data_IF_265365352054
#
_entry.id   IF_265365352054
#
_cell.length_a   1.000
_cell.length_b   1.000
_cell.length_c   1.000
_cell.angle_alpha   90.00
_cell.angle_beta   90.00
_cell.angle_gamma   90.00
#
_symmetry.space_group_name_H-M   'P 1'
#
loop_
_entity.id
_entity.type
_entity.pdbx_description
1 polymer ?
#
# COMPACT_ATOMS: atom_id res chain seq x y z
N UNK A 1 -2.16 -6.52 -7.32
CA UNK A 1 -1.63 -8.21 -7.41
C UNK A 1 -2.02 -8.92 -7.76
N UNK A 2 -3.31 -9.41 -7.87
CA UNK A 2 -4.46 -10.23 -8.11
C UNK A 2 -4.78 -10.00 -9.65
N UNK A 3 -4.54 -8.74 -9.53
CA UNK A 3 -5.86 -8.62 -10.97
C UNK A 3 -4.18 -8.45 -12.38
N UNK A 4 -2.81 -7.70 -11.70
CA UNK A 4 -1.81 -8.75 -12.55
C UNK A 4 -1.31 -9.90 -13.21
N UNK A 5 -1.39 -10.27 -11.85
CA UNK A 5 -0.92 -12.01 -12.14
C UNK A 5 -2.44 -12.63 -13.02
N UNK A 6 -3.42 -12.51 -12.96
CA UNK A 6 -4.71 -12.58 -13.99
C UNK A 6 -4.24 -12.28 -15.58
N UNK A 7 -4.09 -10.93 -15.44
CA UNK A 7 -3.30 -10.27 -16.70
C UNK A 7 -2.15 -11.08 -17.45
N UNK A 8 -1.55 -11.69 -16.59
CA UNK A 8 0.02 -12.54 -16.84
C UNK A 8 -0.56 -13.76 -17.35
N UNK A 9 -2.00 -14.15 -17.23
CA UNK A 9 -2.35 -16.06 -17.81
C UNK A 9 -2.29 -16.48 -16.02
N UNK A 10 -2.31 -16.00 -14.83
CA UNK A 10 -2.79 -17.34 -13.79
C UNK A 10 -3.84 -16.85 -13.79
N UNK A 11 -4.51 -18.20 -13.35
CA UNK A 11 -6.07 -18.25 -12.35
C UNK A 11 -5.64 -18.09 -11.55
N UNK A 12 -6.52 -17.22 -10.61
CA UNK A 12 -6.63 -16.41 -9.07
C UNK A 12 -7.93 -16.65 -9.05
N UNK A 13 -7.73 -17.54 -7.71
CA UNK A 13 -8.83 -17.42 -6.88
C UNK A 13 -8.82 -16.71 -5.61
N UNK A 14 -9.25 -15.84 -5.47
CA UNK A 14 -9.35 -14.67 -4.52
C UNK A 14 -9.95 -15.41 -3.45
N UNK A 15 -9.79 -15.99 -2.40
CA UNK A 15 -10.63 -17.06 -1.20
C UNK A 15 -11.21 -15.44 -0.40
N UNK A 16 -12.27 -14.94 -0.01
CA UNK A 16 -13.03 -14.02 1.06
C UNK A 16 -14.12 -15.09 2.04
N UNK A 17 -14.01 -14.37 3.43
CA UNK A 17 -14.78 -15.51 4.10
C UNK A 17 -15.96 -13.97 4.38
N UNK A 18 -15.80 -12.79 3.51
CA UNK A 18 -17.25 -12.25 3.97
C UNK A 18 -18.39 -12.44 3.15
N UNK A 19 -19.83 -12.13 3.87
CA UNK A 19 -20.79 -12.37 3.34
C UNK A 19 -21.40 -12.05 1.81
N UNK A 20 -20.55 -11.37 1.26
CA UNK A 20 -21.05 -10.49 -0.12
C UNK A 20 -20.91 -11.26 -1.20
N UNK A 21 -20.15 -12.80 -1.02
CA UNK A 21 -19.85 -13.35 -1.98
C UNK A 21 -20.47 -14.94 -2.05
N UNK A 22 -21.57 -15.38 -3.13
CA UNK A 22 -21.40 -16.56 -3.20
C UNK A 22 -21.48 -16.92 -4.22
N UNK A 23 -20.46 -18.53 -3.89
CA UNK A 23 -20.13 -19.15 -5.09
C UNK A 23 -18.86 -18.07 -5.74
N UNK A 24 -18.96 -18.19 -7.03
CA UNK A 24 -17.56 -17.32 -7.85
C UNK A 24 -17.99 -16.12 -9.06
N UNK A 25 -17.62 -15.02 -8.48
CA UNK A 25 -17.64 -14.43 -8.79
C UNK A 25 -16.35 -13.50 -9.63
N UNK A 26 -16.56 -13.19 -11.05
CA UNK A 26 -15.49 -12.81 -11.88
C UNK A 26 -15.50 -11.12 -11.04
N UNK A 27 -13.58 -10.56 -11.58
CA UNK A 27 -13.61 -9.37 -10.82
C UNK A 27 -12.36 -8.90 -12.25
N UNK A 28 -12.01 -9.71 -13.02
CA UNK A 28 -11.27 -9.42 -13.62
C UNK A 28 -10.43 -10.47 -14.79
N UNK A 29 -9.77 -10.34 -16.18
CA UNK A 29 -9.43 -11.02 -16.65
C UNK A 29 -8.34 -12.67 -15.78
N UNK A 30 -9.17 -13.80 -15.99
CA UNK A 30 -8.81 -14.70 -14.96
C UNK A 30 -8.86 -15.01 -13.63
N UNK A 31 -9.60 -13.63 -12.75
CA UNK A 31 -9.54 -13.26 -11.19
C UNK A 31 -11.04 -13.69 -10.88
N UNK A 32 -11.66 -14.67 -10.07
CA UNK A 32 -12.54 -15.14 -9.37
C UNK A 32 -12.53 -14.45 -8.04
N UNK A 33 -13.31 -13.69 -6.89
CA UNK A 33 -13.60 -13.62 -5.93
C UNK A 33 -14.07 -14.99 -5.67
N UNK A 34 -14.05 -15.62 -4.41
CA UNK A 34 -15.09 -16.69 -4.06
C UNK A 34 -14.92 -17.47 -2.56
N UNK A 35 -16.17 -17.56 -2.13
CA UNK A 35 -16.27 -17.85 -0.51
C UNK A 35 -15.83 -19.76 -0.36
N UNK A 36 -16.15 -20.14 -1.71
CA UNK A 36 -15.88 -21.80 -1.64
C UNK A 36 -15.31 -22.83 -1.11
N UNK A 37 -15.03 -23.13 -0.31
CA UNK A 37 -13.54 -23.75 0.79
C UNK A 37 -12.69 -24.63 -0.16
N UNK A 38 -13.70 -25.44 -1.26
CA UNK A 38 -13.30 -26.40 -2.41
C UNK A 38 -12.09 -26.22 -2.83
N UNK A 39 -12.09 -24.75 -3.14
CA UNK A 39 -11.03 -24.28 -3.47
C UNK A 39 -8.79 -24.24 -3.10
N UNK A 40 -9.22 -24.59 -1.75
CA UNK A 40 -7.75 -24.95 -1.24
C UNK A 40 -7.93 -26.63 -1.23
N UNK A 41 -8.69 -27.50 -2.19
CA UNK A 41 -8.24 -28.80 -2.35
C UNK A 41 -7.85 -28.86 -3.75
N UNK A 42 -7.53 -27.92 -4.11
CA UNK A 42 -6.96 -28.09 -5.52
C UNK A 42 -5.66 -28.36 -6.00
N UNK A 43 -4.98 -29.29 -6.21
CA UNK A 43 -4.26 -30.05 -6.29
C UNK A 43 -3.09 -29.14 -7.13
N UNK A 44 -1.68 -28.75 -6.91
CA UNK A 44 -0.51 -28.23 -7.75
C UNK A 44 -0.92 -26.50 -7.72
N UNK A 45 -1.94 -26.45 -6.94
CA UNK A 45 -1.84 -24.91 -6.85
C UNK A 45 -1.30 -24.07 -5.81
N UNK A 46 -0.80 -23.20 -6.35
CA UNK A 46 0.52 -22.09 -5.39
C UNK A 46 -0.72 -21.87 -4.53
N UNK A 47 -0.17 -21.87 -3.19
CA UNK A 47 -0.97 -21.24 -2.32
C UNK A 47 -0.63 -19.95 -1.44
N UNK A 48 -1.44 -18.39 -1.65
CA UNK A 48 -0.41 -17.44 -1.18
C UNK A 48 -1.47 -16.97 -0.07
N UNK A 49 -0.65 -16.88 1.07
CA UNK A 49 -0.80 -15.98 2.19
C UNK A 49 -0.60 -14.75 2.44
N UNK A 50 -1.64 -13.88 2.04
CA UNK A 50 -1.43 -12.47 1.91
C UNK A 50 -1.35 -11.95 3.51
N UNK A 51 -0.22 -11.64 3.72
CA UNK A 51 -0.10 -11.26 5.28
C UNK A 51 -0.81 -12.26 6.64
N UNK A 52 0.15 -12.06 7.66
CA UNK A 52 0.20 -12.85 9.08
C UNK A 52 -1.38 -13.28 9.71
N UNK A 53 -2.09 -11.70 9.05
CA UNK A 53 -3.49 -12.13 10.21
C UNK A 53 -4.44 -13.33 8.80
N UNK A 54 -3.95 -13.51 7.84
CA UNK A 54 -5.09 -14.72 6.85
C UNK A 54 -4.91 -16.01 7.57
N UNK A 55 -4.50 -15.91 8.55
CA UNK A 55 -4.46 -17.66 8.98
C UNK A 55 -4.66 -17.44 10.74
N UNK A 56 -5.70 -18.31 10.95
CA UNK A 56 -5.98 -18.20 12.22
C UNK A 56 -5.15 -19.16 13.42
N UNK A 57 -5.02 -20.37 12.88
CA UNK A 57 -3.80 -21.26 13.10
C UNK A 57 -2.56 -21.66 12.22
N UNK A 58 -1.93 -21.95 13.30
CA UNK A 58 -0.04 -22.84 12.42
C UNK A 58 -1.00 -23.80 11.23
N UNK A 59 -1.68 -24.64 12.11
CA UNK A 59 -2.18 -25.56 11.07
C UNK A 59 -2.82 -25.02 10.18
N UNK A 60 -3.06 -24.19 9.93
CA UNK A 60 -4.02 -23.91 8.32
C UNK A 60 -2.93 -23.74 7.36
N UNK A 61 -1.71 -22.99 7.94
CA UNK A 61 -0.62 -22.83 6.91
C UNK A 61 0.19 -24.53 6.53
N UNK A 62 0.60 -24.89 7.67
CA UNK A 62 0.63 -26.65 7.55
C UNK A 62 -0.17 -27.60 6.89
N UNK A 63 -1.37 -27.05 6.81
CA UNK A 63 -2.15 -28.05 6.13
C UNK A 63 -2.13 -27.87 4.30
N UNK A 64 -1.81 -26.42 4.05
CA UNK A 64 -1.52 -25.88 2.69
C UNK A 64 -0.61 -26.55 2.03
N UNK A 65 0.48 -26.61 3.02
CA UNK A 65 1.90 -26.74 2.77
C UNK A 65 2.08 -28.45 1.97
N UNK A 66 0.92 -29.07 2.81
CA UNK A 66 1.31 -30.73 2.64
C UNK A 66 0.76 -30.94 0.99
N UNK A 67 -0.41 -29.59 0.63
CA UNK A 67 -1.03 -29.85 -0.65
C UNK A 67 -0.75 -29.29 -2.12
N UNK A 68 0.60 -28.69 -1.31
CA UNK A 68 1.20 -28.04 -2.72
C UNK A 68 2.85 -26.85 -2.42
N UNK A 69 2.77 -25.80 -3.08
CA UNK A 69 3.63 -24.80 -3.22
C UNK A 69 2.87 -23.69 -2.43
N UNK A 70 3.67 -22.94 -1.42
CA UNK A 70 3.10 -21.91 -0.30
C UNK A 70 3.59 -20.59 -0.15
N UNK A 71 3.27 -19.62 -0.53
CA UNK A 71 3.99 -18.48 -0.81
C UNK A 71 3.47 -17.70 0.63
N UNK A 72 4.36 -17.02 1.45
CA UNK A 72 4.15 -16.15 2.48
C UNK A 72 4.61 -14.54 2.35
N UNK A 73 3.56 -13.71 1.99
CA UNK A 73 3.45 -12.83 1.82
C UNK A 73 3.18 -11.95 2.86
N UNK A 74 4.98 -11.64 3.57
CA UNK A 74 4.85 -10.73 4.86
C UNK A 74 5.38 -9.06 4.52
N UNK A 75 4.14 -8.13 4.39
CA UNK A 75 3.85 -7.23 4.02
C UNK A 75 4.11 -6.14 4.93
N UNK A 76 3.78 -5.73 5.92
CA UNK A 76 3.59 -5.51 6.80
C UNK A 76 4.01 -6.20 8.32
N UNK A 77 4.65 -4.67 8.97
CA UNK A 77 5.55 -4.78 10.47
C UNK A 77 4.23 -5.47 11.48
N UNK A 78 5.07 -6.20 12.06
CA UNK A 78 3.86 -6.95 13.41
C UNK A 78 4.74 -5.93 14.52
N UNK A 79 3.70 -4.79 14.98
CA UNK A 79 4.00 -3.81 16.40
C UNK A 79 2.87 -4.06 17.10
N UNK A 80 2.84 -4.06 18.41
CA UNK A 80 2.18 -3.93 19.30
C UNK A 80 1.18 -3.11 19.09
N UNK A 81 1.15 -1.87 18.86
CA UNK A 81 0.22 -0.37 18.34
C UNK A 81 -0.57 -0.51 17.40
N UNK A 82 -0.74 -1.56 16.73
CA UNK A 82 -1.51 -1.97 15.61
C UNK A 82 -1.69 -3.25 15.56
N UNK A 83 -1.05 -4.17 16.16
CA UNK A 83 -1.77 -5.50 16.58
C UNK A 83 -2.95 -5.82 17.78
N UNK A 84 -3.52 -4.96 18.03
CA UNK A 84 -4.68 -5.42 18.76
C UNK A 84 -4.67 -5.64 20.23
N UNK A 85 -3.57 -5.44 20.83
CA UNK A 85 -2.45 -5.73 22.03
C UNK A 85 -2.01 -6.95 22.16
N UNK A 86 -1.23 -7.24 23.51
CA UNK A 86 -0.28 -8.12 23.58
C UNK A 86 -0.60 -9.81 23.13
N UNK A 87 -1.30 -9.87 23.35
CA UNK A 87 -1.81 -11.21 23.16
C UNK A 87 -2.17 -11.54 21.67
N UNK A 88 -3.14 -10.54 21.20
CA UNK A 88 -2.80 -10.93 19.15
C UNK A 88 -1.45 -10.58 19.08
N UNK A 89 -0.72 -9.48 19.55
CA UNK A 89 1.03 -9.56 19.16
C UNK A 89 1.87 -11.06 18.94
N UNK A 90 1.82 -11.32 20.47
CA UNK A 90 2.33 -13.38 20.39
C UNK A 90 1.94 -13.98 19.61
N UNK A 91 0.55 -14.12 19.45
CA UNK A 91 -0.20 -15.16 18.36
C UNK A 91 0.77 -14.64 16.60
N UNK A 92 0.47 -13.71 16.39
CA UNK A 92 0.95 -12.81 15.14
C UNK A 92 2.76 -13.59 14.80
N UNK A 93 3.34 -13.15 15.97
CA UNK A 93 4.68 -13.28 15.89
C UNK A 93 5.09 -15.14 15.85
N UNK A 94 4.77 -15.68 16.78
CA UNK A 94 4.38 -16.92 16.39
C UNK A 94 3.91 -18.01 15.20
N UNK A 95 3.08 -16.86 14.37
CA UNK A 95 2.38 -17.32 13.37
C UNK A 95 3.37 -17.05 12.23
N UNK A 96 4.19 -15.56 12.31
CA UNK A 96 5.09 -15.29 11.39
C UNK A 96 6.29 -16.54 11.76
N UNK A 97 6.77 -17.07 12.71
CA UNK A 97 7.84 -17.98 12.49
C UNK A 97 7.24 -19.06 11.60
N UNK A 98 6.28 -19.34 11.91
CA UNK A 98 5.54 -20.90 11.48
C UNK A 98 5.43 -20.84 9.73
N UNK A 99 5.51 -19.58 9.33
CA UNK A 99 5.22 -19.08 7.83
C UNK A 99 6.92 -19.17 7.64
N UNK A 100 7.36 -18.64 8.04
CA UNK A 100 9.10 -18.35 7.48
C UNK A 100 9.80 -20.20 7.60
N UNK A 101 8.87 -20.82 8.71
CA UNK A 101 9.84 -22.22 8.55
C UNK A 101 9.76 -23.13 7.12
N UNK A 102 8.11 -22.81 7.31
CA UNK A 102 7.81 -23.52 6.16
C UNK A 102 6.94 -22.77 4.68
N UNK A 103 7.05 -21.79 4.41
CA UNK A 103 6.76 -21.53 3.28
C UNK A 103 7.97 -22.08 2.19
N UNK A 104 7.11 -21.57 1.04
CA UNK A 104 8.10 -22.09 -0.46
C UNK A 104 8.92 -20.90 -0.44
N UNK A 105 8.18 -19.72 -0.33
CA UNK A 105 8.46 -18.56 -0.84
C UNK A 105 7.79 -17.65 0.10
N UNK A 106 8.88 -16.38 0.28
CA UNK A 106 8.29 -15.61 1.38
C UNK A 106 8.88 -13.96 0.53
N UNK A 107 7.34 -13.34 0.43
CA UNK A 107 7.28 -11.92 -0.43
C UNK A 107 7.27 -10.79 0.53
N UNK A 108 8.48 -10.22 0.89
CA UNK A 108 8.48 -8.82 1.10
C UNK A 108 8.08 -7.86 0.61
N UNK A 109 7.52 -6.64 1.36
CA UNK A 109 7.28 -5.52 0.84
C UNK A 109 7.58 -4.23 0.87
N UNK A 110 8.85 -4.31 1.75
CA UNK A 110 9.65 -3.57 2.06
C UNK A 110 11.28 -3.82 2.59
N UNK A 111 12.29 -3.11 2.36
CA UNK A 111 13.33 -3.75 2.33
C UNK A 111 13.57 -4.19 4.06
N UNK A 112 13.38 -3.59 5.12
CA UNK A 112 13.23 -4.03 6.24
C UNK A 112 12.78 -5.46 6.38
N UNK A 113 11.93 -5.23 5.89
CA UNK A 113 11.11 -6.78 6.10
C UNK A 113 11.62 -7.97 5.05
N UNK A 114 12.60 -7.39 4.02
CA UNK A 114 13.17 -8.61 3.23
C UNK A 114 14.69 -9.03 4.20
N UNK A 115 15.32 -8.11 4.50
CA UNK A 115 16.30 -7.86 5.48
C UNK A 115 15.94 -9.24 6.50
N UNK A 116 14.65 -9.39 7.50
CA UNK A 116 14.23 -10.04 8.56
C UNK A 116 14.16 -11.32 7.67
N UNK A 117 12.94 -11.46 6.55
CA UNK A 117 13.38 -12.65 6.05
C UNK A 117 14.12 -13.33 5.68
N UNK A 118 15.40 -12.26 4.57
CA UNK A 118 16.17 -13.25 4.28
C UNK A 118 16.97 -13.60 5.86
N UNK A 119 17.42 -13.27 6.81
CA UNK A 119 18.19 -13.74 7.92
C UNK A 119 17.16 -14.81 8.46
N UNK A 120 16.02 -14.99 8.56
CA UNK A 120 14.93 -15.73 8.75
C UNK A 120 15.03 -17.36 7.61
N UNK A 121 14.56 -17.07 6.99
CA UNK A 121 14.73 -18.41 5.87
C UNK A 121 15.71 -18.30 4.95
N UNK A 122 16.87 -17.97 4.76
CA UNK A 122 17.79 -17.36 3.55
C UNK A 122 17.36 -17.01 2.52
N UNK A 123 17.87 -16.20 1.58
CA UNK A 123 17.82 -15.59 0.66
C UNK A 123 17.15 -16.28 -0.72
N UNK A 124 17.74 -17.52 -0.58
CA UNK A 124 17.16 -18.51 -1.74
C UNK A 124 15.89 -18.78 -1.70
N UNK A 125 14.48 -18.33 -0.73
CA UNK A 125 13.12 -18.56 -0.35
C UNK A 125 13.00 -17.32 -0.08
N UNK A 126 13.44 -16.23 -0.83
CA UNK A 126 12.95 -14.71 -0.57
C UNK A 126 13.59 -13.89 -1.74
N UNK A 127 12.01 -13.33 -1.94
CA UNK A 127 12.00 -12.20 -2.83
C UNK A 127 11.68 -10.82 -2.44
N UNK A 128 12.11 -9.37 -3.16
CA UNK A 128 11.25 -8.35 -2.63
C UNK A 128 10.76 -8.27 -3.70
N UNK A 129 9.03 -7.97 -3.45
CA UNK A 129 8.16 -7.69 -4.38
C UNK A 129 7.38 -6.17 -3.74
N UNK A 130 7.91 -4.94 -3.56
CA UNK A 130 7.67 -3.87 -3.36
C UNK A 130 5.80 -3.46 -3.95
N UNK A 131 4.67 -2.26 -3.61
CA UNK A 131 3.69 -1.90 -3.57
C UNK A 131 4.20 -1.55 -5.46
N UNK A 132 2.80 -1.95 -5.87
CA UNK A 132 2.76 -1.05 -7.18
C UNK A 132 1.79 -0.47 -7.66
N UNK A 133 1.00 0.32 -8.81
CA UNK A 133 0.01 0.64 -8.88
C UNK A 133 -0.35 0.65 -10.51
N UNK A 134 -2.28 0.50 -10.33
CA UNK A 134 -2.49 0.93 -11.77
C UNK A 134 -2.36 2.58 -12.30
N UNK A 135 -1.54 2.14 -13.37
CA UNK A 135 -1.01 3.74 -13.95
C UNK A 135 -2.22 4.09 -15.19
N UNK A 136 -3.17 3.47 -15.13
CA UNK A 136 -4.07 3.47 -16.68
C UNK A 136 -5.24 4.15 -15.26
N UNK A 137 -5.54 3.37 -13.87
CA UNK A 137 -6.70 4.15 -12.99
C UNK A 137 -6.21 5.44 -12.57
N UNK A 138 -5.26 5.43 -12.68
CA UNK A 138 -4.94 7.10 -12.14
C UNK A 138 -4.53 8.01 -13.24
N UNK A 139 -4.39 7.47 -14.46
CA UNK A 139 -4.23 8.63 -15.82
C UNK A 139 -5.50 8.85 -16.96
N UNK A 140 -5.65 7.95 -16.25
CA UNK A 140 -7.28 8.05 -17.62
C UNK A 140 -8.30 9.08 -17.03
N UNK A 141 -7.98 10.25 -18.52
CA UNK A 141 -8.57 11.36 -18.55
C UNK A 141 -10.03 11.02 -18.95
N UNK A 142 -10.58 10.43 -19.82
CA UNK A 142 -11.96 9.95 -20.26
C UNK A 142 -12.89 9.62 -19.63
N UNK A 143 -12.94 9.32 -18.47
CA UNK A 143 -14.10 8.49 -17.55
C UNK A 143 -14.98 9.75 -16.38
N UNK A 144 -15.86 10.35 -17.24
CA UNK A 144 -17.01 10.70 -16.19
C UNK A 144 -16.24 11.98 -15.23
N UNK A 145 -16.49 12.99 -15.19
CA UNK A 145 -16.61 14.11 -14.31
C UNK A 145 -16.73 13.40 -13.34
N UNK A 146 -16.66 12.64 -11.99
CA UNK A 146 -17.55 12.52 -11.06
C UNK A 146 -17.70 13.58 -10.03
N UNK A 147 -18.83 13.96 -9.87
CA UNK A 147 -19.27 14.86 -8.89
C UNK A 147 -18.28 15.41 -7.52
N UNK A 148 -17.25 16.30 -7.95
CA UNK A 148 -16.61 16.53 -6.73
C UNK A 148 -17.27 17.05 -5.56
N UNK A 149 -17.07 16.54 -4.31
CA UNK A 149 -17.96 16.68 -3.14
C UNK A 149 -17.86 18.64 -3.64
N UNK A 150 -19.25 19.09 -3.26
CA UNK A 150 -18.64 21.19 -3.29
C UNK A 150 -18.42 21.27 -2.13
N UNK A 151 -17.77 20.44 -0.87
CA UNK A 151 -16.95 20.88 0.21
C UNK A 151 -15.51 21.07 -0.34
N UNK A 152 -15.29 19.74 -0.56
CA UNK A 152 -13.74 19.92 -1.79
C UNK A 152 -13.71 21.26 -2.43
N UNK A 153 -14.18 21.16 -3.55
CA UNK A 153 -14.32 22.45 -4.22
C UNK A 153 -14.64 23.69 -3.33
N UNK A 154 -15.35 24.38 -2.83
CA UNK A 154 -15.46 25.42 -2.03
C UNK A 154 -14.23 25.75 -0.93
N UNK A 155 -13.56 24.39 -0.62
CA UNK A 155 -12.11 24.23 0.03
C UNK A 155 -10.72 25.00 -0.58
N UNK A 156 -11.17 24.28 -1.93
CA UNK A 156 -10.20 24.35 -2.46
C UNK A 156 -9.95 26.27 -3.13
N UNK A 157 -11.27 26.43 -3.13
CA UNK A 157 -11.62 27.95 -3.65
C UNK A 157 -10.77 28.73 -2.79
N UNK A 158 -10.38 28.77 -1.55
CA UNK A 158 -10.33 29.41 0.07
C UNK A 158 -9.32 29.48 0.00
N UNK A 159 -8.55 28.51 -0.36
CA UNK A 159 -6.94 28.15 -0.30
C UNK A 159 -6.05 28.36 -1.44
N UNK A 160 -4.82 28.65 -1.39
CA UNK A 160 -4.31 28.92 -2.36
C UNK A 160 -3.60 27.51 -2.94
N UNK A 161 -3.12 26.43 -2.39
CA UNK A 161 -2.87 25.37 -2.69
C UNK A 161 -3.39 24.40 -1.42
N UNK A 162 -3.62 23.26 -1.93
CA UNK A 162 -4.00 21.94 -1.34
C UNK A 162 -2.87 21.19 -1.44
N UNK A 163 -2.84 20.35 -0.40
CA UNK A 163 -1.73 19.24 0.02
C UNK A 163 -2.82 18.42 0.75
N UNK A 164 -3.25 17.34 -0.12
CA UNK A 164 -3.63 16.03 0.07
C UNK A 164 -3.02 15.15 0.77
N UNK A 165 -3.76 14.04 1.29
CA UNK A 165 -3.53 13.12 1.40
C UNK A 165 -5.12 11.69 1.73
N UNK A 166 -4.49 10.34 0.78
CA UNK A 166 -5.73 9.59 1.02
C UNK A 166 -5.22 8.36 1.51
N UNK A 167 -6.20 7.81 2.51
CA UNK A 167 -5.69 6.57 2.83
C UNK A 167 -6.38 6.23 3.88
N UNK A 168 -6.67 5.41 4.74
CA UNK A 168 -6.57 5.38 6.36
C UNK A 168 -6.36 6.25 7.25
N UNK A 169 -6.99 7.31 7.90
CA UNK A 169 -7.15 7.72 9.25
C UNK A 169 -6.81 6.96 10.79
N UNK A 170 -5.56 6.92 10.39
CA UNK A 170 -5.54 5.81 11.83
C UNK A 170 -3.70 5.86 12.57
N UNK A 171 -3.46 5.16 13.31
CA UNK A 171 -2.84 5.43 14.46
C UNK A 171 -1.45 5.60 14.07
N UNK A 172 -0.96 5.57 12.93
CA UNK A 172 0.49 5.86 11.87
C UNK A 172 0.22 7.30 11.85
N UNK A 173 -0.38 7.53 11.88
CA UNK A 173 -0.71 9.07 10.81
C UNK A 173 -0.07 10.11 12.07
N UNK A 174 1.07 10.98 12.14
CA UNK A 174 1.09 11.93 12.85
C UNK A 174 0.67 13.27 13.05
N UNK A 175 -0.52 13.09 13.96
CA UNK A 175 -1.44 14.54 14.12
C UNK A 175 -0.70 15.34 15.06
N UNK A 176 0.40 15.11 15.66
CA UNK A 176 1.29 16.56 15.97
C UNK A 176 1.49 17.27 14.93
N UNK A 177 1.93 16.55 14.13
CA UNK A 177 2.73 17.27 13.10
C UNK A 177 1.56 17.81 12.25
N UNK A 178 0.90 17.53 11.98
CA UNK A 178 -0.11 17.88 11.02
C UNK A 178 -0.83 19.24 11.82
N UNK A 179 -0.84 18.96 13.50
CA UNK A 179 -1.58 20.49 13.98
C UNK A 179 -0.12 21.69 13.34
N UNK A 180 0.81 21.47 13.89
CA UNK A 180 1.92 22.10 13.35
C UNK A 180 1.98 22.62 12.46
N UNK A 181 2.24 21.90 11.60
CA UNK A 181 2.05 22.43 10.31
C UNK A 181 0.85 23.02 9.44
N UNK A 182 -0.56 22.50 9.53
CA UNK A 182 -1.19 23.36 9.62
C UNK A 182 -1.30 24.70 10.36
N UNK A 183 -0.72 24.99 11.41
CA UNK A 183 -0.79 26.31 12.16
C UNK A 183 0.33 27.35 11.23
N UNK A 184 1.24 26.78 10.99
CA UNK A 184 2.71 27.60 10.29
C UNK A 184 2.25 28.09 8.33
N UNK A 185 1.39 27.31 8.16
CA UNK A 185 1.12 27.08 6.78
C UNK A 185 -0.36 27.56 6.84
N UNK A 186 -0.81 28.20 7.23
CA UNK A 186 -2.80 28.71 7.04
C UNK A 186 -3.47 29.08 5.76
N UNK A 187 -2.37 29.53 4.78
CA UNK A 187 -2.92 29.77 3.58
C UNK A 187 -2.89 28.41 2.29
N UNK A 188 -2.80 26.98 3.16
CA UNK A 188 -2.27 26.44 2.59
C UNK A 188 -3.39 25.11 3.25
N UNK A 189 -4.13 24.76 2.34
CA UNK A 189 -5.38 23.54 2.72
C UNK A 189 -4.68 22.35 2.68
N UNK A 190 -4.88 21.25 3.67
CA UNK A 190 -4.77 20.05 3.87
C UNK A 190 -6.04 19.23 4.16
N UNK A 191 -6.00 18.39 3.12
CA UNK A 191 -7.28 17.59 3.09
C UNK A 191 -6.86 16.35 2.89
N UNK A 192 -7.52 15.37 3.35
CA UNK A 192 -7.92 14.18 4.35
C UNK A 192 -8.94 13.39 3.56
N UNK A 193 -8.71 12.46 3.01
CA UNK A 193 -9.81 11.23 2.27
C UNK A 193 -9.32 9.79 3.26
N UNK A 194 -10.36 9.19 3.42
CA UNK A 194 -10.09 7.90 3.56
C UNK A 194 -10.86 7.23 5.02
N UNK A 195 -11.42 5.98 5.29
CA UNK A 195 -11.81 5.58 6.33
C UNK A 195 -10.84 6.25 7.89
N UNK A 196 -11.93 5.87 8.36
CA UNK A 196 -11.84 5.79 9.94
C UNK A 196 -10.95 4.56 10.27
N UNK A 197 -9.84 4.06 10.66
CA UNK A 197 -9.58 3.29 11.54
C UNK A 197 -8.87 3.66 12.77
N UNK A 198 -9.79 2.87 13.77
CA UNK A 198 -9.49 2.92 15.29
C UNK A 198 -9.66 4.13 15.74
N UNK A 199 -10.91 4.46 15.42
CA UNK A 199 -11.46 6.21 15.66
C UNK A 199 -10.57 7.26 16.30
N UNK A 200 -9.62 7.32 15.04
CA UNK A 200 -8.28 8.36 14.90
C UNK A 200 -9.11 9.96 14.02
N UNK A 201 -10.33 9.60 13.97
CA UNK A 201 -10.50 11.26 13.03
C UNK A 201 -10.81 12.23 13.80
N UNK A 202 -11.07 11.84 15.23
CA UNK A 202 -10.81 13.03 16.56
C UNK A 202 -9.43 13.49 16.27
N UNK A 203 -8.45 12.94 16.22
CA UNK A 203 -7.20 13.38 15.97
C UNK A 203 -6.69 14.82 15.64
N UNK A 204 -7.26 14.69 14.30
CA UNK A 204 -7.37 15.32 12.91
C UNK A 204 -7.35 16.70 13.53
N UNK A 205 -6.48 17.60 13.48
CA UNK A 205 -6.50 19.54 14.05
C UNK A 205 -8.14 19.86 13.12
N UNK A 206 -8.59 20.75 14.63
CA UNK A 206 -10.13 21.15 14.13
C UNK A 206 -9.58 22.72 13.77
N UNK A 207 -9.22 23.17 12.43
CA UNK A 207 -8.42 23.92 11.79
C UNK A 207 -9.22 24.50 10.50
N UNK A 208 -9.44 26.26 10.20
CA UNK A 208 -10.19 26.59 8.98
C UNK A 208 -9.46 25.82 7.41
N UNK A 209 -8.37 25.20 7.71
CA UNK A 209 -7.38 24.99 6.69
C UNK A 209 -7.13 23.44 6.63
N UNK A 210 -7.70 22.73 7.53
CA UNK A 210 -7.84 21.34 7.53
C UNK A 210 -9.01 20.94 6.65
N UNK A 211 -9.05 19.94 5.98
CA UNK A 211 -10.89 19.56 5.73
C UNK A 211 -10.43 17.73 5.23
N UNK A 212 -11.60 17.25 6.20
CA UNK A 212 -11.51 15.43 6.34
C UNK A 212 -12.79 15.65 5.44
N UNK A 213 -12.84 15.03 4.23
CA UNK A 213 -14.02 14.23 3.30
C UNK A 213 -14.54 12.74 4.10
N UNK A 214 -14.06 12.22 4.47
CA UNK A 214 -14.55 10.66 4.87
C UNK A 214 -13.86 10.16 3.81
N UNK A 215 -14.48 8.73 3.55
CA UNK A 215 -13.40 7.37 2.34
C UNK A 215 -14.57 8.12 1.09
N UNK A 216 -14.09 8.15 -0.18
CA UNK A 216 -14.46 8.37 -1.37
C UNK A 216 -14.01 6.53 -2.41
N UNK A 217 -14.79 6.24 -3.00
CA UNK A 217 -14.91 5.32 -3.70
C UNK A 217 -13.32 5.03 -4.28
N UNK A 218 -12.95 3.80 -4.62
CA UNK A 218 -11.58 3.82 -5.49
C UNK A 218 -11.85 4.22 -6.88
N UNK A 219 -12.84 4.10 -7.48
CA UNK A 219 -12.89 4.74 -8.78
C UNK A 219 -13.17 6.37 -9.16
N UNK A 220 -13.44 6.60 -8.16
CA UNK A 220 -13.36 8.63 -8.17
C UNK A 220 -12.82 8.67 -7.03
N UNK A 221 -11.70 7.82 -6.64
CA UNK A 221 -10.16 8.84 -6.27
C UNK A 221 -9.23 9.73 -6.77
N UNK A 222 -8.90 9.36 -8.30
CA UNK A 222 -8.04 10.27 -9.34
C UNK A 222 -8.96 11.27 -9.54
N UNK A 223 -9.92 11.21 -9.35
CA UNK A 223 -11.15 12.86 -9.70
C UNK A 223 -10.76 13.70 -8.85
N UNK A 224 -11.06 13.45 -7.46
CA UNK A 224 -10.45 13.89 -5.90
C UNK A 224 -8.54 14.42 -5.84
N UNK A 225 -8.10 13.81 -5.91
CA UNK A 225 -6.96 13.80 -5.63
C UNK A 225 -6.32 14.79 -7.08
N UNK A 226 -6.44 15.19 -8.23
CA UNK A 226 -6.14 15.95 -9.10
C UNK A 226 -6.58 17.35 -8.68
N UNK A 227 -6.88 17.28 -7.91
CA UNK A 227 -7.15 19.07 -7.43
C UNK A 227 -6.29 19.41 -6.29
N UNK A 228 -5.12 17.84 -5.41
CA UNK A 228 -4.31 18.65 -4.94
C UNK A 228 -2.76 19.12 -5.88
N UNK A 229 -2.34 19.86 -5.04
CA UNK A 229 -1.14 20.38 -5.48
C UNK A 229 0.07 19.99 -5.27
N UNK A 230 0.59 19.37 -4.61
CA UNK A 230 0.91 18.57 -3.54
C UNK A 230 0.17 17.13 -2.74
N UNK A 231 1.09 15.94 -2.40
CA UNK A 231 0.52 15.37 -2.09
C UNK A 231 1.64 14.70 -0.50
N UNK A 232 1.08 14.32 0.20
CA UNK A 232 1.88 14.09 2.02
C UNK A 232 1.66 12.85 2.64
N UNK A 233 2.20 12.28 3.22
CA UNK A 233 1.84 10.74 3.72
C UNK A 233 3.20 11.08 5.70
N UNK A 234 2.28 11.47 6.07
CA UNK A 234 2.77 12.09 7.77
C UNK A 234 2.68 11.39 8.45
N UNK A 235 3.67 10.34 8.26
CA UNK A 235 3.31 9.26 9.28
C UNK A 235 4.86 9.28 10.43
N UNK A 236 4.33 8.53 11.68
CA UNK A 236 4.79 8.62 12.75
C UNK A 236 6.41 8.33 12.83
N UNK A 237 7.36 9.06 12.70
CA UNK A 237 8.95 7.86 12.33
C UNK A 237 8.65 6.58 13.69
N UNK A 238 9.43 5.80 12.89
CA UNK A 238 9.65 4.51 13.77
C UNK A 238 9.71 3.25 13.17
N UNK A 239 9.66 2.09 13.55
CA UNK A 239 9.91 0.78 12.45
C UNK A 239 8.38 0.48 11.63
N UNK A 240 7.52 1.08 11.84
CA UNK A 240 6.12 1.08 11.33
C UNK A 240 6.83 1.85 10.08
N UNK A 241 6.85 3.26 9.86
CA UNK A 241 7.05 4.08 8.70
C UNK A 241 8.44 3.08 8.43
N UNK A 242 9.40 2.89 8.68
CA UNK A 242 10.15 2.29 7.72
C UNK A 242 10.44 1.02 7.04
N UNK A 243 9.21 0.25 7.82
CA UNK A 243 8.78 -1.32 7.37
C UNK A 243 7.98 -0.71 5.89
N UNK A 244 6.83 -0.10 5.95
CA UNK A 244 5.85 0.34 5.07
C UNK A 244 5.92 1.38 3.45
N UNK A 245 5.98 0.07 3.11
CA UNK A 245 6.13 0.04 1.44
C UNK A 245 4.61 0.80 0.76
N UNK A 246 4.35 2.00 0.76
CA UNK A 246 3.25 3.04 0.36
C UNK A 246 2.62 2.79 -0.70
N UNK A 247 1.57 2.59 -0.70
CA UNK A 247 0.79 2.52 -2.37
C UNK A 247 0.22 3.81 -2.87
N UNK A 248 0.06 4.76 -1.80
CA UNK A 248 -0.22 5.64 -2.35
C UNK A 248 0.85 6.70 -3.02
N UNK A 249 2.17 6.48 -2.56
CA UNK A 249 3.66 7.14 -3.39
C UNK A 249 2.98 6.72 -4.92
N UNK A 250 3.24 5.52 -5.14
CA UNK A 250 3.30 5.03 -6.81
C UNK A 250 1.97 5.95 -7.13
N UNK A 251 0.78 5.78 -6.26
CA UNK A 251 -0.43 6.74 -7.24
C UNK A 251 -0.43 7.83 -7.20
N UNK A 252 0.19 8.59 -6.39
CA UNK A 252 0.74 10.10 -6.51
C UNK A 252 1.73 10.03 -7.85
N UNK A 253 2.50 9.02 -7.82
CA UNK A 253 3.29 9.47 -8.90
C UNK A 253 2.76 9.76 -10.09
N UNK A 254 1.31 8.13 -10.59
CA UNK A 254 0.88 8.27 -11.44
C UNK A 254 -0.07 9.41 -11.79
N UNK A 255 -0.66 10.41 -10.94
CA UNK A 255 -0.91 11.66 -10.72
C UNK A 255 0.05 12.63 -11.28
N UNK A 256 1.32 12.47 -11.33
CA UNK A 256 2.05 13.85 -11.80
C UNK A 256 2.04 14.48 -10.27
N UNK A 257 1.97 14.70 -8.68
CA UNK A 257 1.89 15.22 -7.48
C UNK A 257 3.08 15.30 -7.06
N UNK A 258 4.03 16.00 -6.60
CA UNK A 258 5.03 15.83 -5.41
C UNK A 258 4.70 15.31 -4.43
N UNK A 259 5.48 14.68 -3.88
CA UNK A 259 5.07 13.92 -2.54
C UNK A 259 6.03 14.39 -1.45
N UNK A 260 5.50 14.46 -0.22
CA UNK A 260 6.38 14.88 0.98
C UNK A 260 6.04 14.13 2.08
N UNK A 261 7.39 13.37 2.83
CA UNK A 261 6.98 12.14 3.66
C UNK A 261 7.74 12.29 4.95
N UNK A 262 7.79 11.55 5.76
CA UNK A 262 8.78 11.80 6.92
C UNK A 262 9.95 10.83 6.93
N UNK A 263 10.71 11.42 7.22
CA UNK A 263 12.45 10.78 6.65
C UNK A 263 12.28 9.07 7.10
N UNK A 264 11.47 9.03 7.86
CA UNK A 264 11.94 7.21 8.25
C UNK A 264 11.17 6.21 7.13
N UNK A 265 10.14 7.07 6.35
CA UNK A 265 9.74 6.14 5.34
C UNK A 265 10.94 6.12 4.05
N UNK A 266 11.35 4.97 4.41
CA UNK A 266 12.46 4.30 3.95
C UNK A 266 12.85 4.01 2.36
N UNK A 267 10.94 3.26 1.89
CA UNK A 267 10.58 3.22 0.88
C UNK A 267 10.21 4.12 0.00
N UNK A 268 10.08 5.39 0.41
CA UNK A 268 9.69 6.94 -0.31
C UNK A 268 11.35 7.25 -0.52
N UNK A 269 11.47 7.44 0.85
CA UNK A 269 13.33 8.56 0.29
C UNK A 269 14.45 8.32 -0.48
N UNK A 270 14.16 6.82 -0.92
CA UNK A 270 15.01 6.61 -1.78
C UNK A 270 14.79 6.76 -3.17
N UNK A 271 13.50 7.91 -3.11
CA UNK A 271 13.77 8.80 -4.70
C UNK A 271 14.41 10.00 -4.51
N UNK A 272 14.95 10.41 -5.73
CA UNK A 272 15.22 11.41 -5.22
C UNK A 272 13.65 12.94 -5.26
N UNK A 273 12.86 12.22 -6.37
CA UNK A 273 11.97 13.22 -6.20
C UNK A 273 10.84 13.42 -4.88
N UNK A 274 11.60 12.85 -4.21
CA UNK A 274 10.54 12.61 -3.00
C UNK A 274 11.25 14.24 -1.92
N UNK A 275 10.16 14.65 -1.28
CA UNK A 275 10.65 15.66 0.11
C UNK A 275 10.22 15.17 0.90
N UNK A 276 11.47 15.43 2.16
CA UNK A 276 11.25 14.77 3.58
C UNK A 276 11.38 15.62 4.45
N UNK A 277 11.14 15.55 5.71
CA UNK A 277 11.13 16.25 6.93
C UNK A 277 11.08 15.42 8.01
N UNK A 278 11.87 15.87 9.08
CA UNK A 278 11.85 14.70 10.43
C UNK A 278 11.18 15.67 11.42
N UNK A 279 10.47 17.10 11.40
CA UNK A 279 10.01 17.90 12.07
C UNK A 279 8.88 18.71 11.39
N UNK A 280 8.46 19.48 12.13
CA UNK A 280 6.99 20.46 11.52
C UNK A 280 8.26 21.68 10.75
N UNK A 281 9.19 21.85 11.07
CA UNK A 281 9.87 23.27 10.43
C UNK A 281 10.33 22.57 8.84
N UNK A 282 11.33 21.51 9.41
CA UNK A 282 11.55 20.79 8.02
C UNK A 282 10.51 20.09 7.01
N UNK A 283 9.37 19.94 7.17
CA UNK A 283 8.35 19.13 6.78
C UNK A 283 7.64 20.42 6.09
N UNK A 284 7.23 21.59 6.43
CA UNK A 284 6.53 22.33 5.85
C UNK A 284 7.42 23.61 4.98
N UNK A 285 8.67 23.08 5.31
CA UNK A 285 10.10 23.77 4.01
C UNK A 285 9.92 22.74 2.68
N UNK A 286 9.96 21.35 3.29
CA UNK A 286 9.56 20.07 2.24
C UNK A 286 8.31 20.27 1.32
N UNK A 287 7.14 20.83 2.25
CA UNK A 287 5.75 20.77 1.37
C UNK A 287 6.10 22.07 0.32
N UNK A 288 6.44 23.44 0.72
CA UNK A 288 6.87 24.45 -0.03
C UNK A 288 7.73 24.31 -1.35
N UNK A 289 8.96 23.57 -0.78
CA UNK A 289 9.85 22.72 -1.75
C UNK A 289 8.82 21.93 -2.82
N UNK A 290 7.96 21.52 -2.21
CA UNK A 290 7.14 20.38 -3.63
C UNK A 290 6.00 21.03 -4.43
N UNK A 291 5.88 21.89 -3.69
CA UNK A 291 4.90 23.38 -4.33
C UNK A 291 5.51 24.45 -5.35
N UNK A 292 6.90 24.35 -5.25
CA UNK A 292 7.47 24.96 -5.90
C UNK A 292 7.71 24.40 -7.43
N UNK A 293 7.89 23.23 -7.66
CA UNK A 293 7.67 22.31 -8.54
C UNK A 293 6.71 21.55 -9.07
N UNK A 294 5.38 21.66 -8.81
CA UNK A 294 4.27 20.96 -8.68
C UNK A 294 4.19 21.16 -10.72
N UNK A 295 4.36 22.56 -11.09
CA UNK A 295 4.60 22.76 -12.40
C UNK A 295 5.01 22.76 -13.64
N UNK A 296 6.43 22.16 -12.96
CA UNK A 296 7.54 22.38 -13.61
C UNK A 296 7.58 20.55 -14.55
N UNK A 297 7.28 20.70 -15.91
CA UNK A 297 7.02 19.48 -17.23
C UNK A 297 7.87 18.52 -16.81
N UNK A 298 9.28 18.71 -16.29
CA UNK A 298 10.33 17.37 -16.65
C UNK A 298 10.08 17.36 -15.00
N UNK A 299 9.77 17.89 -13.93
CA UNK A 299 9.96 17.27 -12.92
C UNK A 299 8.37 16.23 -12.59
N UNK A 300 7.48 17.14 -13.60
CA UNK A 300 5.94 15.70 -13.91
C UNK A 300 6.50 14.92 -14.62
N UNK A 301 7.58 14.41 -15.42
CA UNK A 301 7.82 13.59 -16.87
C UNK A 301 8.41 12.62 -15.56
N UNK A 302 9.73 12.93 -14.52
CA UNK A 302 10.20 12.04 -13.94
C UNK A 302 9.17 11.20 -12.62
N UNK A 303 8.33 11.79 -12.36
CA UNK A 303 7.05 11.02 -11.65
C UNK A 303 6.13 10.35 -12.03
N UNK A 304 6.16 10.46 -13.54
CA UNK A 304 5.48 9.84 -14.74
C UNK A 304 6.22 8.31 -15.11
N UNK A 305 7.37 8.71 -15.03
CA UNK A 305 8.21 7.34 -15.21
C UNK A 305 8.25 6.38 -14.57
N UNK A 306 8.67 7.54 -13.01
CA UNK A 306 8.65 6.50 -12.03
C UNK A 306 7.42 5.68 -11.45
N UNK A 307 5.86 6.07 -11.68
CA UNK A 307 5.24 5.50 -11.70
C UNK A 307 4.92 3.75 -12.39
N UNK A 308 5.53 4.33 -14.34
CA UNK A 308 5.93 3.23 -15.60
C UNK A 308 6.55 2.27 -14.92
N UNK A 309 7.35 2.45 -14.18
CA UNK A 309 8.79 1.59 -13.87
C UNK A 309 8.00 0.70 -12.22
N UNK A 310 7.06 1.06 -11.34
CA UNK A 310 6.50 0.78 -10.35
C UNK A 310 4.93 0.03 -10.76
N UNK A 311 4.60 -0.30 -11.83
CA UNK A 311 3.61 -0.70 -11.90
C UNK A 311 3.57 -2.40 -11.26
N UNK A 312 1.99 -2.57 -11.23
CA UNK A 312 1.97 -4.07 -10.71
C UNK A 312 1.99 -5.08 -11.47
N UNK A 313 2.06 -4.51 -13.32
CA UNK A 313 2.28 -5.70 -14.04
C UNK A 313 3.76 -6.32 -14.20
N UNK A 314 4.74 -5.35 -13.77
CA UNK A 314 5.81 -5.21 -12.95
C UNK A 314 6.58 -6.21 -12.00
N UNK A 315 5.19 -5.90 -11.27
CA UNK A 315 5.80 -6.81 -9.74
C UNK A 315 5.17 -8.09 -9.89
N UNK A 316 3.84 -8.05 -10.70
CA UNK A 316 3.79 -9.62 -10.67
C UNK A 316 4.55 -10.60 -11.84
N UNK A 317 5.16 -10.28 -12.67
CA UNK A 317 6.57 -10.95 -13.49
C UNK A 317 7.12 -10.94 -12.39
N UNK A 318 8.10 -10.28 -11.41
CA UNK A 318 8.58 -10.19 -10.83
C UNK A 318 8.19 -11.99 -9.39
N UNK A 319 7.34 -11.56 -9.17
CA UNK A 319 6.37 -12.51 -8.49
C UNK A 319 6.63 -14.04 -8.70
N UNK A 320 5.59 -14.08 -10.08
CA UNK A 320 5.54 -15.40 -10.99
C UNK A 320 7.09 -15.99 -11.34
N UNK A 321 8.27 -15.13 -11.78
CA UNK A 321 9.71 -15.61 -12.42
C UNK A 321 10.39 -16.20 -11.36
N UNK A 322 9.86 -15.99 -9.88
CA UNK A 322 10.24 -16.26 -8.67
C UNK A 322 10.15 -17.29 -8.54
N UNK A 323 8.35 -17.98 -8.14
CA UNK A 323 7.99 -19.09 -8.17
C UNK A 323 8.08 -20.13 -8.79
N UNK A 324 8.24 -19.95 -10.56
CA UNK A 324 8.78 -20.90 -11.45
C UNK A 324 10.37 -21.26 -11.31
N UNK A 325 11.18 -20.15 -10.85
CA UNK A 325 12.48 -21.24 -10.41
C UNK A 325 12.45 -21.38 -9.56
N UNK A 326 11.72 -21.59 -8.27
CA UNK A 326 11.81 -22.48 -7.24
C UNK A 326 11.19 -24.22 -7.24
N UNK A 327 9.79 -23.82 -8.60
CA UNK A 327 8.97 -25.14 -8.74
C UNK A 327 10.56 -26.38 -9.56
N UNK A 328 10.76 -25.24 -10.79
CA UNK A 328 11.48 -25.91 -11.58
C UNK A 328 12.93 -26.35 -10.99
N UNK A 329 13.58 -25.91 -10.13
CA UNK A 329 14.62 -26.41 -9.26
C UNK A 329 14.36 -27.88 -7.99
N UNK A 330 12.83 -27.88 -8.01
CA UNK A 330 12.54 -29.01 -6.67
C UNK A 330 12.61 -30.03 -7.71
N UNK A 331 11.76 -29.66 -9.35
CA UNK A 331 11.77 -31.17 -10.15
C UNK A 331 13.14 -31.60 -10.28
N UNK A 332 13.75 -32.35 -9.68
CA UNK A 332 14.86 -33.06 -10.86
C UNK A 332 14.55 -33.41 -12.18
N UNK A 333 14.95 -32.78 -13.56
CA UNK A 333 15.24 -33.07 -14.22
C UNK A 333 15.58 -35.01 -14.34
N UNK A 334 14.75 -35.71 -14.84
CA UNK A 334 15.38 -37.39 -14.91
C UNK A 334 16.04 -37.65 -15.72
#
# INVERSE_FOLDING_TARGET
MALALGKLGCLVLYRTTGDGVVGFRSIGTNVWLTNDPKVEAIDGAVRCFYSTTLFAEDRDFLSAKKSGFVTYEYIDHIDASISGGTSSLRRLLKLKQVAFANADLVVSSAKLLQEEAVQACGAARCVFVPNGVDVAHYRNEGHATYDISSALQAFKDSHRNIVGYFGAIAPWLWYELVAEISEMMPDVGFVFIGPDYSGCIPLLPRRSNVLYLGPVDYKNLPSYARLFDACFIPFVMGDIARATSPLKLFEYFALEKPVVVTGDMQECVVYEEVFSGNNAIEFARAIENALNVRNDPSFKRRLSDLADANRWDIRAETYVSKIESLIASADPVP
#
